data_IF_535343587351
#
_entry.id   IF_535343587351
#
_cell.length_a   1.000
_cell.length_b   1.000
_cell.length_c   1.000
_cell.angle_alpha   90.00
_cell.angle_beta   90.00
_cell.angle_gamma   90.00
#
_symmetry.space_group_name_H-M   'P 1'
#
loop_
_entity.id
_entity.type
_entity.pdbx_description
1 polymer ?
#
# COMPACT_ATOMS: atom_id res chain seq x y z
N UNK A 1 -14.32 10.91 -5.66
CA UNK A 1 -13.83 9.73 -5.53
C UNK A 1 -14.20 8.77 -6.38
N UNK A 2 -12.83 8.07 -7.06
CA UNK A 2 -13.30 6.94 -7.85
C UNK A 2 -13.56 6.25 -7.00
N UNK A 3 -15.48 5.45 -7.81
CA UNK A 3 -15.53 4.38 -7.12
C UNK A 3 -15.13 3.13 -7.84
N UNK A 4 -14.12 2.69 -7.47
CA UNK A 4 -13.74 1.42 -7.33
C UNK A 4 -12.34 1.36 -8.14
N UNK A 5 -11.85 1.73 -7.11
CA UNK A 5 -10.11 0.77 -7.82
C UNK A 5 -9.93 -0.38 -7.66
N UNK A 6 -9.98 -0.88 -8.94
CA UNK A 6 -10.21 -2.51 -8.67
C UNK A 6 -8.92 -3.25 -8.38
N UNK A 7 -8.95 -3.79 -7.66
CA UNK A 7 -7.49 -5.14 -7.57
C UNK A 7 -7.60 -6.04 -9.36
N UNK A 8 -7.10 -5.60 -9.70
CA UNK A 8 -6.54 -6.72 -11.15
C UNK A 8 -5.94 -8.09 -10.04
N UNK A 9 -6.82 -9.04 -10.93
CA UNK A 9 -5.75 -10.58 -10.80
C UNK A 9 -4.90 -10.79 -10.69
N UNK A 10 -3.87 -9.92 -11.57
CA UNK A 10 -2.04 -9.42 -11.25
C UNK A 10 -1.78 -9.49 -10.30
N UNK A 11 -2.39 -9.20 -9.66
CA UNK A 11 -2.05 -8.61 -8.06
C UNK A 11 -1.44 -10.40 -7.35
N UNK A 12 -2.10 -11.40 -8.07
CA UNK A 12 -1.44 -12.77 -6.99
C UNK A 12 -0.07 -13.43 -7.77
N UNK A 13 0.55 -12.47 -9.19
CA UNK A 13 0.87 -13.02 -9.58
C UNK A 13 2.57 -11.56 -9.39
N UNK A 14 2.14 -11.30 -8.40
CA UNK A 14 3.35 -9.81 -8.33
C UNK A 14 4.54 -10.57 -7.21
N UNK A 15 5.44 -10.74 -7.53
CA UNK A 15 6.73 -11.51 -7.20
C UNK A 15 7.42 -10.63 -5.88
N UNK A 16 7.28 -9.27 -5.86
CA UNK A 16 7.82 -8.30 -4.95
C UNK A 16 6.57 -8.52 -3.80
N UNK A 17 5.41 -8.61 -3.91
CA UNK A 17 4.31 -8.67 -3.07
C UNK A 17 4.34 -9.83 -2.60
N UNK A 18 4.39 -11.31 -3.19
CA UNK A 18 4.76 -12.17 -2.37
C UNK A 18 5.82 -12.22 -1.51
N UNK A 19 7.37 -11.22 -2.00
CA UNK A 19 8.24 -11.26 -0.71
C UNK A 19 7.90 -9.96 -0.15
N UNK A 20 6.84 -9.67 0.59
CA UNK A 20 6.64 -9.08 1.88
C UNK A 20 6.63 -9.74 3.06
N UNK A 21 7.47 -9.46 4.08
CA UNK A 21 7.53 -10.47 4.98
C UNK A 21 6.57 -11.42 5.63
N UNK A 22 5.22 -11.09 5.57
CA UNK A 22 3.90 -11.57 6.04
C UNK A 22 2.49 -11.38 5.63
N UNK A 23 1.24 -12.15 6.28
CA UNK A 23 0.61 -12.26 5.47
C UNK A 23 -0.45 -10.62 5.80
N UNK A 24 -0.13 -9.93 7.09
CA UNK A 24 -0.20 -8.62 7.07
C UNK A 24 0.18 -7.52 6.48
N UNK A 25 1.53 -7.38 5.97
CA UNK A 25 1.59 -6.67 5.61
C UNK A 25 1.15 -6.72 3.79
N UNK A 26 1.28 -7.81 3.11
CA UNK A 26 0.41 -8.39 2.05
C UNK A 26 -1.14 -7.79 1.65
N UNK A 27 -1.91 -8.11 2.80
CA UNK A 27 -3.03 -7.35 3.55
C UNK A 27 -3.18 -6.26 3.28
N UNK A 28 -2.30 -4.79 3.92
CA UNK A 28 -2.24 -3.93 4.09
C UNK A 28 -1.44 -2.87 2.98
N UNK A 29 -1.25 -3.89 2.06
CA UNK A 29 -0.66 -3.38 0.49
C UNK A 29 -1.60 -3.64 -0.19
N UNK A 30 -2.66 -4.81 -0.50
CA UNK A 30 -3.58 -5.01 -0.93
C UNK A 30 -4.93 -4.32 -0.65
N UNK A 31 -5.32 -3.95 0.35
CA UNK A 31 -5.78 -2.64 0.90
C UNK A 31 -5.94 -1.59 0.94
N UNK A 32 -5.11 -1.01 0.85
CA UNK A 32 -4.95 0.28 0.84
C UNK A 32 -4.48 0.52 -0.90
N UNK A 33 -4.67 -0.03 -1.72
CA UNK A 33 -4.71 0.00 -3.31
C UNK A 33 -6.29 0.91 -2.98
N UNK A 34 -7.14 0.50 -2.78
CA UNK A 34 -8.19 0.60 -2.40
C UNK A 34 -8.56 2.30 -2.02
N UNK A 35 -7.91 3.08 -1.46
CA UNK A 35 -7.66 4.12 -0.76
C UNK A 35 -6.70 5.37 -1.35
N UNK A 36 -6.14 4.61 -2.49
CA UNK A 36 -5.30 5.74 -3.70
C UNK A 36 -6.36 6.93 -4.14
N UNK A 37 -5.55 7.67 -4.40
CA UNK A 37 -6.17 8.91 -4.84
C UNK A 37 -5.63 8.50 -6.48
N UNK A 38 -6.09 9.37 -7.47
CA UNK A 38 -6.15 9.23 -8.67
C UNK A 38 -4.23 8.95 -9.37
N UNK A 39 -3.48 9.94 -8.67
CA UNK A 39 -2.37 9.68 -8.86
C UNK A 39 -1.06 8.58 -8.35
N UNK A 40 -2.08 7.61 -7.29
CA UNK A 40 -1.77 6.71 -6.70
C UNK A 40 -1.26 6.90 -5.22
N UNK A 41 -1.44 7.60 -4.86
CA UNK A 41 -0.87 8.55 -3.36
C UNK A 41 -2.28 7.72 -2.34
N UNK A 42 -1.48 8.18 -0.92
CA UNK A 42 -2.27 7.56 0.37
C UNK A 42 -1.87 8.81 1.50
N UNK A 43 -2.23 8.76 2.68
CA UNK A 43 -1.34 9.27 3.53
C UNK A 43 -0.46 8.54 4.37
N UNK A 44 0.64 9.15 4.49
CA UNK A 44 2.12 8.95 5.17
C UNK A 44 2.23 8.56 6.14
N UNK A 45 1.31 8.87 7.36
CA UNK A 45 0.98 9.37 8.63
C UNK A 45 0.40 7.52 9.24
N UNK A 46 1.36 6.86 10.06
CA UNK A 46 1.32 5.55 10.37
C UNK A 46 -0.31 5.66 11.03
N UNK A 47 -0.83 6.27 11.59
CA UNK A 47 -2.55 6.20 12.51
C UNK A 47 -3.05 6.42 11.14
N UNK A 48 -2.35 7.53 10.47
CA UNK A 48 -4.00 8.05 9.38
C UNK A 48 -3.82 6.45 8.68
N UNK A 49 -2.84 6.16 8.01
CA UNK A 49 -3.15 4.83 7.15
C UNK A 49 -3.42 3.83 7.80
N UNK A 50 -3.12 3.24 9.14
CA UNK A 50 -3.83 2.10 10.16
C UNK A 50 -5.61 2.89 10.06
N UNK A 51 -5.73 4.39 10.31
CA UNK A 51 -7.44 4.44 10.58
C UNK A 51 -7.98 4.31 9.86
N UNK A 52 -6.93 4.31 7.92
CA UNK A 52 -7.94 4.00 6.48
C UNK A 52 -7.78 2.45 6.33
N UNK A 53 -6.63 2.42 6.31
CA UNK A 53 -6.40 0.65 5.82
C UNK A 53 -7.05 -0.24 6.60
N UNK A 54 -6.72 -0.16 7.66
CA UNK A 54 -7.51 -1.38 8.71
C UNK A 54 -7.85 -1.16 9.96
N UNK A 55 -8.74 -0.23 10.29
CA UNK A 55 -9.04 0.63 11.08
C UNK A 55 -10.03 -0.90 12.71
N UNK A 56 -10.32 -1.73 12.11
CA UNK A 56 -11.01 -2.82 12.88
C UNK A 56 -10.00 -4.41 12.94
N UNK A 57 -8.88 -3.72 12.58
CA UNK A 57 -8.09 -4.96 13.19
C UNK A 57 -7.03 -4.78 14.32
N UNK A 58 -7.42 -5.19 14.85
CA UNK A 58 -6.89 -5.14 16.43
C UNK A 58 -5.07 -5.42 16.45
N UNK A 59 -5.15 -6.34 15.81
CA UNK A 59 -3.66 -7.25 15.48
C UNK A 59 -2.71 -6.26 14.54
N UNK A 60 -2.98 -5.62 14.10
CA UNK A 60 -2.56 -4.05 13.20
C UNK A 60 -1.82 -3.05 13.66
N UNK A 61 -0.70 -3.21 14.54
CA UNK A 61 -0.47 -2.12 15.20
C UNK A 61 -0.10 -1.03 14.77
N UNK A 62 0.62 0.42 15.15
CA UNK A 62 1.33 1.29 14.52
C UNK A 62 2.83 0.59 14.31
N UNK A 63 3.01 -0.48 14.97
CA UNK A 63 4.53 -1.01 14.94
C UNK A 63 4.53 -1.73 13.29
N UNK A 64 3.32 -2.92 13.25
CA UNK A 64 2.85 -3.25 11.88
C UNK A 64 2.90 -2.77 10.99
N UNK A 65 2.21 -1.51 10.93
CA UNK A 65 2.22 -0.35 10.16
C UNK A 65 3.77 0.42 9.60
N UNK A 66 4.41 0.31 10.51
CA UNK A 66 5.96 1.31 10.03
C UNK A 66 6.65 -0.04 10.00
N UNK A 67 6.45 -1.41 10.15
CA UNK A 67 7.27 -2.59 9.91
C UNK A 67 7.20 -2.63 8.30
N UNK A 68 5.58 -2.67 7.92
CA UNK A 68 4.83 -2.59 6.70
C UNK A 68 5.52 -1.43 5.79
N UNK A 69 5.66 -0.41 5.79
CA UNK A 69 6.11 0.62 5.31
C UNK A 69 7.81 0.68 4.69
N UNK A 70 8.55 -0.13 5.74
CA UNK A 70 9.98 -0.35 5.76
C UNK A 70 9.87 -1.41 4.64
N UNK A 71 9.10 -2.32 5.05
CA UNK A 71 9.86 -3.57 4.12
C UNK A 71 8.96 -3.37 2.45
N UNK A 72 7.90 -2.62 2.27
CA UNK A 72 6.90 -2.29 1.15
C UNK A 72 8.18 -1.33 0.49
N UNK A 73 8.91 -0.48 0.91
CA UNK A 73 9.81 0.45 0.52
C UNK A 73 10.76 -0.22 -0.04
N UNK A 74 11.87 -1.11 0.95
CA UNK A 74 12.59 -1.98 0.48
C UNK A 74 12.32 -3.10 -1.18
N UNK A 75 11.36 -3.39 -0.84
CA UNK A 75 10.73 -4.10 -2.42
C UNK A 75 10.46 -3.28 -3.46
N UNK A 76 10.38 -1.77 -2.97
CA UNK A 76 9.99 -1.18 -4.11
C UNK A 76 9.01 -1.02 -4.52
N UNK A 77 7.64 -1.73 -3.81
CA UNK A 77 6.44 -1.42 -3.86
C UNK A 77 6.06 -0.30 -3.24
N UNK A 78 6.52 0.41 -2.68
CA UNK A 78 6.23 1.93 -2.55
C UNK A 78 6.95 2.82 -2.14
N UNK A 79 6.67 4.23 -2.43
CA UNK A 79 7.47 5.23 -2.35
C UNK A 79 6.89 6.19 -1.31
N UNK A 80 7.59 6.06 0.03
CA UNK A 80 6.97 6.94 1.20
C UNK A 80 8.67 8.03 1.40
N UNK A 81 7.46 9.49 1.10
CA UNK A 81 8.34 10.47 1.11
C UNK A 81 7.48 11.60 2.38
N UNK A 82 8.29 12.58 2.26
CA UNK A 82 7.93 14.05 3.27
C UNK A 82 7.82 15.17 1.79
N UNK A 83 6.34 15.39 1.68
CA UNK A 83 6.17 17.12 1.45
C UNK A 83 5.78 17.74 2.68
N UNK A 84 5.45 18.76 2.61
CA UNK A 84 5.04 19.45 3.81
C UNK A 84 3.23 19.07 4.20
N UNK A 85 2.79 18.06 4.08
CA UNK A 85 2.31 17.08 4.66
C UNK A 85 2.53 15.92 4.02
N UNK A 86 3.16 14.90 5.22
CA UNK A 86 3.24 13.25 4.42
C UNK A 86 2.87 12.87 4.21
N UNK A 87 3.31 12.36 3.07
CA UNK A 87 2.45 11.71 1.72
C UNK A 87 3.33 10.17 1.05
N UNK A 88 2.52 8.96 0.63
CA UNK A 88 3.41 7.76 0.20
C UNK A 88 2.68 7.77 -1.01
N UNK A 89 3.02 7.37 -2.11
CA UNK A 89 2.76 6.73 -3.56
C UNK A 89 2.94 5.39 -3.80
N UNK A 90 2.14 4.62 -3.76
CA UNK A 90 2.10 3.31 -4.59
C UNK A 90 2.33 3.23 -5.74
N UNK A 91 3.42 1.98 -6.40
CA UNK A 91 3.79 2.15 -7.55
C UNK A 91 2.74 1.62 -8.33
N UNK A 92 1.65 1.45 -8.58
CA UNK A 92 1.19 0.65 -10.03
C UNK A 92 1.80 0.52 -10.86
N UNK A 93 1.71 -1.17 -11.29
CA UNK A 93 2.41 -1.77 -12.61
C UNK A 93 1.58 -0.95 -13.62
N UNK A 94 3.03 -0.63 -14.57
CA UNK A 94 2.39 0.08 -15.86
C UNK A 94 1.54 -0.94 -16.66
N UNK A 95 0.24 -0.01 -17.04
CA UNK A 95 -0.31 -1.05 -18.32
C UNK A 95 0.16 -1.05 -19.71
N UNK A 96 1.12 -0.34 -19.98
CA UNK A 96 1.70 0.00 -21.10
C UNK A 96 2.90 -1.23 -21.35
N UNK A 97 3.16 -2.59 -20.73
CA UNK A 97 3.97 -3.23 -21.07
C UNK A 97 3.47 -4.96 -21.48
N UNK A 98 2.14 -4.89 -22.05
CA UNK A 98 1.08 -5.64 -22.08
C UNK A 98 0.43 -5.79 -23.37
N UNK A 99 1.69 -5.98 -24.60
CA UNK A 99 0.92 -5.96 -25.68
C UNK A 99 1.49 -7.39 -26.30
#
# INVERSE_FOLDING_TARGET
MAEGRMLKKKISLNEALADLANDSHRLLFTWGIAHLDVEGRITGSLKGFKGLVAPLLDHITLETVSSFFQDAKFLGLIQWYKVPFMSIKMRHPPCDELL
#
